data_IF_818928566505
#
_entry.id   IF_818928566505
#
_cell.length_a   1.000
_cell.length_b   1.000
_cell.length_c   1.000
_cell.angle_alpha   90.00
_cell.angle_beta   90.00
_cell.angle_gamma   90.00
#
_symmetry.space_group_name_H-M   'P 1'
#
loop_
_entity.id
_entity.type
_entity.pdbx_description
1 polymer ?
#
# COMPACT_ATOMS: atom_id res chain seq x y z
N UNK A 1 -11.78 15.92 -0.23
CA UNK A 1 -10.97 16.15 0.31
C UNK A 1 -10.60 16.35 -1.02
N UNK A 2 -9.44 17.53 -1.55
CA UNK A 2 -8.97 17.46 -2.63
C UNK A 2 -7.44 16.79 -2.34
N UNK A 3 -6.13 16.80 -3.12
CA UNK A 3 -4.84 16.04 -3.20
C UNK A 3 -4.13 17.16 -1.93
N UNK A 4 -3.99 18.33 -2.38
CA UNK A 4 -3.24 19.28 -1.22
C UNK A 4 -3.83 19.11 0.05
N UNK A 5 -5.03 18.81 0.54
CA UNK A 5 -6.07 18.70 1.65
C UNK A 5 -5.57 17.21 2.43
N UNK A 6 -5.32 16.27 1.34
CA UNK A 6 -4.88 14.90 1.93
C UNK A 6 -3.12 15.17 2.65
N UNK A 7 -2.23 15.48 1.34
CA UNK A 7 -1.15 15.94 1.90
C UNK A 7 -0.98 16.74 3.04
N UNK A 8 -1.25 17.84 3.14
CA UNK A 8 -1.93 18.68 4.48
C UNK A 8 -2.21 18.05 5.75
N UNK A 9 -2.88 17.01 5.25
CA UNK A 9 -4.09 16.21 6.90
C UNK A 9 -2.43 15.77 7.30
N UNK A 10 -2.44 14.62 6.51
CA UNK A 10 -1.77 13.67 6.69
C UNK A 10 0.33 13.97 7.17
N UNK A 11 -0.01 15.52 7.08
CA UNK A 11 1.07 16.43 7.31
C UNK A 11 1.19 16.37 8.54
N UNK A 12 -0.39 17.27 9.14
CA UNK A 12 -0.97 17.84 10.05
C UNK A 12 -1.48 17.92 11.14
N UNK A 13 -2.03 16.18 10.66
CA UNK A 13 -3.16 15.68 11.83
C UNK A 13 -1.67 14.69 12.46
N UNK A 14 -0.87 15.12 11.99
CA UNK A 14 0.36 14.46 13.28
C UNK A 14 1.06 15.31 14.10
N UNK A 15 0.68 16.56 13.56
CA UNK A 15 1.39 17.35 14.37
C UNK A 15 2.88 17.19 15.04
N UNK A 16 3.39 16.75 14.24
CA UNK A 16 4.71 16.18 14.15
C UNK A 16 5.99 17.51 13.80
N UNK A 17 6.10 17.90 14.74
CA UNK A 17 7.86 17.53 15.25
C UNK A 17 8.32 16.27 15.25
N UNK A 18 9.70 15.49 15.25
CA UNK A 18 10.24 14.56 15.11
C UNK A 18 9.97 14.24 16.72
N UNK A 19 9.61 15.04 17.46
CA UNK A 19 9.27 14.44 19.17
C UNK A 19 7.99 14.31 19.28
N UNK A 20 6.81 14.46 18.86
CA UNK A 20 5.14 14.13 18.71
C UNK A 20 5.15 12.43 17.86
N UNK A 21 6.16 11.78 16.92
CA UNK A 21 5.48 10.87 16.39
C UNK A 21 6.51 9.70 17.36
N UNK A 22 7.74 10.06 17.83
CA UNK A 22 8.62 9.15 18.85
C UNK A 22 7.50 9.08 20.42
N UNK A 23 6.86 10.29 20.87
CA UNK A 23 6.15 10.34 22.06
C UNK A 23 5.12 8.86 21.61
N UNK A 24 4.76 9.09 20.68
CA UNK A 24 3.26 8.05 20.17
C UNK A 24 3.66 6.69 20.02
N UNK A 25 4.86 6.54 19.54
CA UNK A 25 5.21 5.29 18.57
C UNK A 25 5.95 4.63 20.62
N UNK A 26 6.63 5.38 21.69
CA UNK A 26 6.89 4.94 22.65
C UNK A 26 5.88 4.68 23.13
N UNK A 27 4.44 4.96 23.34
CA UNK A 27 3.63 4.56 24.22
C UNK A 27 2.96 3.44 23.30
N UNK A 28 2.71 3.04 22.15
CA UNK A 28 2.33 2.24 21.62
C UNK A 28 3.29 0.98 22.26
N UNK A 29 4.33 1.03 21.55
CA UNK A 29 5.50 -0.06 22.39
C UNK A 29 6.32 0.14 23.01
N UNK A 30 5.83 -0.09 24.40
CA UNK A 30 6.89 -0.17 25.50
C UNK A 30 7.81 -0.81 25.33
N UNK A 31 9.43 -0.25 26.17
CA UNK A 31 10.84 -0.90 25.56
C UNK A 31 10.96 -2.45 26.23
N UNK A 32 9.68 -2.74 27.29
CA UNK A 32 9.76 -4.44 27.61
C UNK A 32 9.52 -4.95 26.90
N UNK A 33 9.20 -5.11 25.47
CA UNK A 33 8.48 -5.49 24.46
C UNK A 33 7.16 -6.67 24.55
N UNK A 34 6.29 -6.24 25.69
CA UNK A 34 5.07 -6.24 25.91
C UNK A 34 3.71 -6.26 25.01
N UNK A 35 4.43 -5.63 23.70
CA UNK A 35 3.34 -5.22 22.91
C UNK A 35 2.09 -5.90 23.20
N UNK A 36 0.92 -5.85 23.77
CA UNK A 36 -0.31 -6.55 23.57
C UNK A 36 -1.66 -6.09 22.06
N UNK A 37 -0.79 -5.05 21.59
CA UNK A 37 -1.51 -4.16 20.67
C UNK A 37 -1.12 -5.10 19.19
N UNK A 38 -2.40 -4.99 18.68
CA UNK A 38 -2.94 -5.27 17.29
C UNK A 38 -2.10 -4.65 16.37
N UNK A 39 -0.75 -4.64 15.59
CA UNK A 39 0.38 -4.21 14.71
C UNK A 39 -1.01 -3.96 13.37
N UNK A 40 -2.23 -4.45 13.05
CA UNK A 40 -2.75 -4.11 12.36
C UNK A 40 -3.03 -2.50 12.09
N UNK A 41 -3.76 -2.68 13.57
CA UNK A 41 -4.21 -1.50 13.87
C UNK A 41 -3.44 0.23 13.83
N UNK A 42 -1.68 -0.26 13.57
CA UNK A 42 -0.80 0.99 13.35
C UNK A 42 -0.98 1.36 11.89
N UNK A 43 -1.44 0.53 10.86
CA UNK A 43 -1.44 0.66 9.53
C UNK A 43 -1.35 2.13 9.28
N UNK A 44 -2.92 2.82 9.56
CA UNK A 44 -2.97 4.17 9.27
C UNK A 44 -1.70 5.43 9.89
N UNK A 45 -1.04 4.60 10.75
CA UNK A 45 0.34 5.97 11.42
C UNK A 45 0.96 5.23 10.25
N UNK A 46 1.65 3.92 9.44
CA UNK A 46 2.79 4.33 8.95
C UNK A 46 2.38 4.51 7.52
N UNK A 47 1.23 4.74 7.50
CA UNK A 47 0.98 5.27 6.04
C UNK A 47 0.58 6.43 5.56
N UNK A 48 0.48 7.29 6.97
CA UNK A 48 0.23 8.83 6.82
C UNK A 48 1.66 9.24 6.99
N UNK A 49 2.59 8.46 7.29
CA UNK A 49 4.20 8.42 7.85
C UNK A 49 5.24 8.87 6.61
N UNK A 50 4.67 7.65 5.34
CA UNK A 50 5.33 7.77 3.65
C UNK A 50 4.92 8.88 3.34
N UNK A 51 3.64 9.26 3.05
CA UNK A 51 3.01 10.62 2.94
C UNK A 51 3.83 11.30 3.11
N UNK A 52 3.79 11.75 4.58
CA UNK A 52 4.23 12.90 5.20
C UNK A 52 5.60 13.41 4.85
N UNK A 53 7.06 12.08 5.01
CA UNK A 53 7.93 12.47 5.18
C UNK A 53 8.96 11.24 4.46
N UNK A 54 8.58 10.16 3.78
CA UNK A 54 8.78 9.67 3.42
C UNK A 54 9.50 8.27 3.89
N UNK A 55 10.67 8.01 3.52
CA UNK A 55 11.47 7.60 4.08
C UNK A 55 12.76 7.78 5.47
N UNK A 56 12.78 9.06 5.41
CA UNK A 56 13.53 9.92 6.03
C UNK A 56 13.44 9.61 7.77
N UNK A 57 12.37 9.35 8.53
CA UNK A 57 12.70 9.03 9.66
C UNK A 57 11.86 7.32 10.27
N UNK A 58 12.46 6.55 8.98
CA UNK A 58 12.16 5.04 9.18
C UNK A 58 13.02 4.76 10.24
N UNK A 59 13.52 4.66 10.86
CA UNK A 59 14.57 4.43 12.30
C UNK A 59 13.47 4.45 13.10
N UNK A 60 12.55 5.50 13.47
CA UNK A 60 11.42 5.27 14.25
C UNK A 60 10.49 4.14 14.44
N UNK A 61 10.62 3.48 13.30
CA UNK A 61 9.75 2.44 13.28
C UNK A 61 10.21 0.89 13.37
N UNK A 62 11.69 1.28 13.71
CA UNK A 62 12.41 -0.05 13.37
C UNK A 62 11.59 -1.10 14.79
N UNK A 63 10.87 -0.43 15.92
CA UNK A 63 10.43 -1.45 16.98
C UNK A 63 9.68 -2.18 16.76
N UNK A 64 8.99 -1.98 15.50
CA UNK A 64 7.49 -2.08 14.61
C UNK A 64 7.95 -3.66 14.02
N UNK A 65 8.78 -4.28 13.25
CA UNK A 65 9.76 -5.25 12.76
C UNK A 65 9.38 -6.08 13.87
N UNK A 66 9.68 -6.36 14.99
CA UNK A 66 9.92 -7.49 15.86
C UNK A 66 8.00 -8.24 16.03
N UNK A 67 7.43 -7.02 16.22
CA UNK A 67 6.18 -6.88 16.60
C UNK A 67 5.38 -7.56 15.47
N UNK A 68 5.62 -7.23 14.10
CA UNK A 68 4.96 -7.68 12.75
C UNK A 68 5.51 -9.34 12.73
N UNK A 69 6.65 -9.36 12.87
CA UNK A 69 7.33 -10.97 13.11
C UNK A 69 6.60 -12.16 13.56
N UNK A 70 6.16 -11.45 15.16
CA UNK A 70 5.26 -11.88 16.09
C UNK A 70 4.02 -12.24 15.64
N UNK A 71 3.12 -11.36 15.09
CA UNK A 71 1.90 -11.38 15.08
C UNK A 71 2.02 -12.50 13.69
N UNK A 72 2.84 -12.53 12.57
CA UNK A 72 2.82 -13.10 10.96
C UNK A 72 2.70 -14.57 11.64
N UNK A 73 3.73 -14.85 12.89
CA UNK A 73 3.79 -16.22 13.45
C UNK A 73 2.52 -16.57 14.25
N UNK A 74 1.51 -15.95 14.78
CA UNK A 74 0.38 -16.09 15.63
C UNK A 74 -0.82 -16.01 14.66
N UNK A 75 -1.04 -15.80 13.39
CA UNK A 75 -2.05 -15.73 12.88
C UNK A 75 -2.45 -16.80 12.14
N UNK A 76 -3.80 -17.16 11.96
CA UNK A 76 -4.09 -18.67 11.29
C UNK A 76 -4.81 -17.65 9.33
N UNK A 77 -3.94 -18.04 8.66
CA UNK A 77 -4.16 -17.94 7.43
C UNK A 77 -5.58 -18.54 6.47
N UNK A 78 -6.34 -19.43 7.59
CA UNK A 78 -7.00 -20.50 6.86
C UNK A 78 -8.57 -19.63 7.65
N UNK A 79 -7.81 -18.65 8.56
CA UNK A 79 -9.63 -18.22 9.51
C UNK A 79 -9.77 -17.30 8.19
N UNK A 80 -11.21 -16.73 7.71
CA UNK A 80 -12.09 -16.47 6.75
C UNK A 80 -11.97 -15.36 7.81
N UNK A 81 -12.45 -14.90 8.70
CA UNK A 81 -12.26 -13.37 9.76
C UNK A 81 -11.24 -13.00 9.90
N UNK A 82 -10.46 -13.33 9.75
CA UNK A 82 -8.77 -13.26 9.53
C UNK A 82 -8.52 -12.37 8.47
N UNK A 83 -9.28 -12.16 7.40
CA UNK A 83 -8.79 -11.53 6.21
C UNK A 83 -8.26 -10.10 6.30
N UNK A 84 -8.92 -9.01 6.91
CA UNK A 84 -9.12 -7.61 7.33
C UNK A 84 -7.64 -7.75 8.55
N UNK A 85 -7.91 -8.03 9.16
CA UNK A 85 -6.15 -8.92 10.16
C UNK A 85 -5.02 -8.89 8.98
N UNK A 86 -5.48 -9.86 8.13
CA UNK A 86 -3.97 -10.50 7.57
C UNK A 86 -3.45 -9.28 6.90
N UNK A 87 -4.19 -8.76 6.00
CA UNK A 87 -4.37 -7.23 5.06
C UNK A 87 -3.64 -6.59 5.96
N UNK A 88 -4.15 -5.71 6.66
CA UNK A 88 -3.38 -4.75 8.06
C UNK A 88 -2.02 -5.02 8.30
N UNK A 89 -2.06 -6.04 8.21
CA UNK A 89 -0.72 -6.85 9.18
C UNK A 89 0.46 -6.90 7.53
N UNK A 90 -0.07 -7.45 6.44
CA UNK A 90 0.60 -6.95 5.53
C UNK A 90 1.04 -5.44 5.08
N UNK A 91 -0.17 -4.42 5.11
CA UNK A 91 0.03 -2.73 4.83
C UNK A 91 1.24 -2.39 5.72
N UNK A 92 1.41 -2.76 6.84
CA UNK A 92 2.51 -2.56 8.00
C UNK A 92 4.10 -2.89 7.14
N UNK A 93 3.86 -4.55 6.78
CA UNK A 93 5.22 -4.96 6.54
C UNK A 93 5.66 -4.16 5.37
N UNK A 94 4.39 -4.02 4.54
CA UNK A 94 4.96 -3.31 3.13
C UNK A 94 5.35 -2.20 3.82
N UNK A 95 4.76 -1.38 4.54
CA UNK A 95 5.19 0.31 4.69
C UNK A 95 6.76 0.13 5.28
N UNK A 96 6.98 -0.67 5.98
CA UNK A 96 8.43 -0.97 6.79
C UNK A 96 9.10 -1.69 5.07
N UNK A 97 9.10 -2.36 5.02
CA UNK A 97 9.76 -2.11 3.35
C UNK A 97 10.10 -1.37 2.59
N UNK A 98 8.57 -0.18 2.52
CA UNK A 98 9.26 0.73 1.33
C UNK A 98 9.94 2.11 2.46
N UNK A 99 9.74 1.79 3.34
CA UNK A 99 10.95 3.18 3.77
C UNK A 99 12.16 2.16 4.41
N UNK A 100 12.52 1.36 3.60
CA UNK A 100 13.88 0.91 3.71
C UNK A 100 14.13 0.04 5.04
N UNK A 101 13.40 -0.43 6.46
CA UNK A 101 13.96 -1.09 7.13
C UNK A 101 13.66 -2.64 6.75
N UNK A 102 14.86 -3.62 7.36
CA UNK A 102 14.96 -4.85 7.02
C UNK A 102 13.61 -5.89 7.72
N UNK A 103 12.62 -5.99 6.77
CA UNK A 103 11.82 -6.87 7.28
C UNK A 103 12.68 -8.52 7.55
N UNK A 104 12.70 -9.14 7.98
CA UNK A 104 12.85 -10.81 7.97
C UNK A 104 12.67 -11.75 6.67
N UNK A 105 12.65 -11.94 5.92
CA UNK A 105 12.80 -12.43 4.35
C UNK A 105 11.50 -13.97 4.45
N UNK A 106 11.94 -14.71 5.76
CA UNK A 106 10.93 -15.25 6.40
C UNK A 106 9.18 -15.19 6.40
N UNK A 107 9.19 -13.91 7.56
CA UNK A 107 8.14 -13.54 7.93
C UNK A 107 6.97 -12.49 6.37
N UNK A 108 8.29 -12.14 5.58
CA UNK A 108 7.89 -11.46 3.92
C UNK A 108 7.04 -13.01 3.44
N UNK A 109 7.89 -13.91 3.29
CA UNK A 109 7.07 -15.05 2.47
C UNK A 109 5.58 -16.00 3.39
N UNK A 110 5.85 -16.23 4.38
CA UNK A 110 4.74 -16.22 5.11
C UNK A 110 3.29 -15.34 5.20
N UNK A 111 3.86 -14.16 5.36
CA UNK A 111 2.75 -12.87 5.41
C UNK A 111 2.18 -12.95 3.57
N UNK A 112 2.86 -13.22 2.83
CA UNK A 112 2.68 -13.03 1.15
C UNK A 112 1.99 -14.57 0.78
N UNK A 113 2.34 -15.35 1.26
CA UNK A 113 1.09 -16.92 1.06
C UNK A 113 -0.07 -16.74 1.72
N UNK A 114 -0.22 -16.03 2.60
CA UNK A 114 -1.98 -15.55 3.01
C UNK A 114 -2.93 -15.22 2.23
N UNK A 115 -2.15 -14.13 0.71
CA UNK A 115 -3.25 -13.75 -0.22
C UNK A 115 -4.11 -14.52 -1.37
N UNK A 116 -3.34 -15.73 -1.18
CA UNK A 116 -4.33 -16.70 -1.89
C UNK A 116 -4.74 -17.67 -1.22
N UNK A 117 -4.94 -17.34 -0.21
CA UNK A 117 -6.02 -17.98 1.20
C UNK A 117 -7.08 -16.98 1.13
N UNK A 118 -6.68 -15.59 1.19
CA UNK A 118 -7.50 -14.20 1.63
C UNK A 118 -8.86 -14.60 0.76
N UNK A 119 -9.59 -15.12 0.50
CA UNK A 119 -11.30 -15.72 -0.49
C UNK A 119 -11.83 -14.06 0.10
N UNK A 120 -12.27 -13.93 -1.16
CA UNK A 120 -13.40 -12.33 -1.44
C UNK A 120 -14.55 -13.10 -0.65
N UNK A 121 -15.38 -12.80 0.64
CA UNK A 121 -16.14 -13.22 1.29
C UNK A 121 -17.26 -11.84 0.62
N UNK A 122 -19.02 -12.99 0.27
CA UNK A 122 -19.59 -11.71 -0.87
C UNK A 122 -19.98 -10.57 0.31
N UNK A 123 -19.42 -10.16 1.01
CA UNK A 123 -19.84 -8.88 1.71
C UNK A 123 -18.71 -7.77 2.13
N UNK A 124 -17.67 -8.55 1.66
CA UNK A 124 -16.21 -7.50 2.13
C UNK A 124 -16.84 -6.00 1.12
N UNK A 125 -16.13 -5.42 2.29
CA UNK A 125 -15.58 -3.64 1.94
C UNK A 125 -15.00 -3.58 0.31
N UNK A 126 -15.89 -2.51 -0.54
CA UNK A 126 -15.11 -2.93 -1.86
C UNK A 126 -13.77 -2.45 -1.46
N UNK A 127 -13.26 -1.56 -1.29
CA UNK A 127 -11.49 -1.43 -0.55
C UNK A 127 -10.65 -2.39 0.18
N UNK A 128 -11.06 -3.10 0.62
CA UNK A 128 -10.97 -4.08 1.05
C UNK A 128 -10.37 -5.57 -0.15
N UNK A 129 -11.08 -5.59 -0.78
CA UNK A 129 -11.05 -6.46 -2.40
C UNK A 129 -9.83 -5.63 -2.76
N UNK A 130 -9.93 -3.93 -3.37
CA UNK A 130 -8.74 -3.69 -4.70
C UNK A 130 -7.65 -3.70 -3.63
N UNK A 131 -7.79 -3.16 -2.69
CA UNK A 131 -6.29 -3.42 -1.60
C UNK A 131 -5.58 -4.75 -1.69
N UNK A 132 -6.49 -5.63 -1.56
CA UNK A 132 -5.55 -7.13 -1.75
C UNK A 132 -5.52 -7.52 -2.93
N UNK A 133 -5.86 -6.26 -4.18
CA UNK A 133 -5.89 -7.11 -5.67
C UNK A 133 -4.27 -6.05 -6.12
N UNK A 134 -3.99 -4.77 -4.99
CA UNK A 134 -3.06 -4.00 -5.15
C UNK A 134 -1.33 -5.05 -4.32
N UNK A 135 -2.10 -5.19 -3.38
CA UNK A 135 -1.00 -6.11 -2.47
C UNK A 135 -0.64 -7.57 -3.08
N UNK A 136 -1.56 -8.56 -3.88
CA UNK A 136 -0.97 -9.37 -4.34
C UNK A 136 -0.08 -9.14 -6.15
N UNK A 137 -0.68 -8.15 -6.44
CA UNK A 137 0.26 -7.77 -7.89
C UNK A 137 1.60 -6.55 -7.48
N UNK A 138 1.69 -6.04 -6.62
CA UNK A 138 3.13 -5.71 -5.53
C UNK A 138 3.90 -6.81 -4.80
N UNK A 139 3.33 -8.09 -4.30
CA UNK A 139 3.84 -9.26 -4.35
C UNK A 139 4.34 -10.17 -5.27
N UNK A 140 4.19 -10.56 -6.36
CA UNK A 140 3.76 -10.52 -7.38
C UNK A 140 2.76 -11.69 -7.56
N UNK A 141 2.07 -11.93 -6.75
CA UNK A 141 1.14 -12.78 -6.83
C UNK A 141 -0.02 -12.71 -8.09
N UNK A 142 0.74 -12.72 -9.16
CA UNK A 142 -0.19 -12.50 -10.38
C UNK A 142 -1.11 -13.08 -10.32
N UNK A 143 -1.38 -14.38 -10.28
CA UNK A 143 -2.76 -15.14 -10.48
C UNK A 143 -4.20 -14.48 -9.84
N UNK A 144 -3.77 -14.28 -8.39
CA UNK A 144 -4.89 -13.49 -7.49
C UNK A 144 -5.29 -11.47 -8.33
N UNK A 145 -3.83 -10.99 -8.44
CA UNK A 145 -4.16 -10.10 -8.96
C UNK A 145 -4.69 -9.98 -10.42
N UNK A 146 -5.02 -10.89 -11.35
CA UNK A 146 -5.50 -11.20 -12.58
C UNK A 146 -7.09 -11.39 -11.98
N UNK A 147 -6.84 -12.12 -11.03
CA UNK A 147 -8.91 -12.58 -10.53
C UNK A 147 -9.38 -11.43 -10.37
N UNK A 148 -8.70 -10.43 -9.69
CA UNK A 148 -9.48 -9.49 -8.95
C UNK A 148 -9.39 -8.47 -10.07
N UNK A 149 -8.48 -8.23 -10.66
CA UNK A 149 -9.14 -7.33 -11.91
C UNK A 149 -10.20 -8.01 -12.94
N UNK A 150 -10.66 -9.17 -12.72
CA UNK A 150 -11.34 -9.84 -13.35
C UNK A 150 -10.63 -10.23 -15.08
N UNK A 151 -9.77 -10.45 -15.16
CA UNK A 151 -8.55 -10.89 -16.40
C UNK A 151 -8.82 -12.35 -16.61
N UNK A 152 -8.80 -12.98 -17.50
CA UNK A 152 -8.51 -14.39 -18.06
C UNK A 152 -7.17 -14.84 -17.08
N UNK A 153 -7.43 -15.81 -16.11
CA UNK A 153 -5.82 -16.76 -15.41
C UNK A 153 -4.54 -16.63 -16.45
N UNK A 154 -4.98 -16.95 -17.85
CA UNK A 154 -3.99 -16.84 -18.56
C UNK A 154 -4.25 -15.92 -19.76
N UNK A 155 -3.17 -15.77 -20.67
CA UNK A 155 -3.33 -14.98 -22.24
C UNK A 155 -3.13 -13.53 -22.12
N UNK A 156 -2.74 -12.95 -23.36
CA UNK A 156 -2.81 -11.38 -23.28
C UNK A 156 -3.83 -10.79 -22.46
N UNK A 157 -3.27 -9.79 -21.60
CA UNK A 157 -4.05 -8.74 -21.26
C UNK A 157 -4.19 -7.56 -22.41
N UNK A 158 -5.26 -7.11 -22.00
CA UNK A 158 -5.93 -6.04 -23.59
C UNK A 158 -5.89 -4.01 -22.74
N UNK A 159 -5.24 -4.40 -21.60
CA UNK A 159 -5.39 -2.76 -21.30
C UNK A 159 -4.06 -2.22 -21.61
N UNK A 160 -4.35 -1.02 -22.38
CA UNK A 160 -3.56 -0.14 -22.90
C UNK A 160 -3.49 1.45 -22.00
N UNK A 161 -2.03 1.59 -22.07
CA UNK A 161 -1.71 2.41 -21.23
C UNK A 161 -1.94 4.24 -22.07
N UNK A 162 -2.14 4.41 -23.01
CA UNK A 162 -2.75 5.46 -23.49
C UNK A 162 -4.57 5.37 -23.48
N UNK A 163 -5.32 4.76 -22.96
CA UNK A 163 -6.94 4.95 -22.60
C UNK A 163 -6.62 5.19 -21.43
N UNK A 164 -7.72 6.24 -20.97
CA UNK A 164 -7.73 6.20 -19.37
C UNK A 164 -9.01 5.16 -19.04
N UNK A 165 -8.94 4.81 -17.67
CA UNK A 165 -9.81 3.99 -17.17
C UNK A 165 -10.82 4.64 -16.67
N UNK A 166 -10.75 6.20 -16.46
CA UNK A 166 -11.74 6.93 -16.02
C UNK A 166 -12.17 6.18 -14.44
N UNK A 167 -13.53 6.39 -13.60
CA UNK A 167 -13.86 5.93 -12.84
C UNK A 167 -14.20 4.40 -12.44
N UNK A 168 -13.54 3.24 -13.61
CA UNK A 168 -13.27 2.27 -13.25
C UNK A 168 -12.46 1.83 -12.52
N UNK A 169 -12.43 1.66 -10.97
CA UNK A 169 -11.16 0.84 -10.31
C UNK A 169 -11.03 -0.24 -11.02
N UNK A 170 -11.60 -1.18 -11.38
CA UNK A 170 -11.46 -2.39 -11.83
C UNK A 170 -10.60 -2.44 -13.53
N UNK A 171 -10.88 -1.45 -13.73
CA UNK A 171 -10.06 -0.97 -15.23
C UNK A 171 -8.56 -0.39 -15.15
N UNK A 172 -8.65 0.23 -13.77
CA UNK A 172 -7.00 0.64 -13.45
C UNK A 172 -6.69 -0.76 -12.62
N UNK A 173 -6.78 -1.63 -12.04
CA UNK A 173 -6.27 -2.69 -11.68
C UNK A 173 -5.92 -3.63 -12.53
N UNK A 174 -6.80 -3.89 -13.45
CA UNK A 174 -6.47 -4.34 -15.17
C UNK A 174 -4.95 -3.77 -16.08
N UNK A 175 -4.85 -2.44 -15.81
CA UNK A 175 -4.04 -1.27 -16.35
C UNK A 175 -2.82 -1.80 -15.65
N UNK A 176 -2.98 -1.60 -14.49
CA UNK A 176 -2.08 -1.87 -13.82
C UNK A 176 -1.19 -3.20 -13.72
N UNK A 177 -1.74 -4.41 -14.12
CA UNK A 177 -1.73 -5.73 -14.12
C UNK A 177 -0.93 -5.67 -15.57
N UNK A 178 -1.50 -5.43 -16.54
CA UNK A 178 -0.75 -5.48 -17.81
C UNK A 178 0.60 -4.31 -17.71
N UNK A 179 0.50 -3.74 -16.74
CA UNK A 179 1.87 -2.81 -17.06
C UNK A 179 3.00 -3.53 -16.45
N UNK A 180 3.05 -4.32 -15.05
CA UNK A 180 3.46 -5.07 -14.63
C UNK A 180 4.24 -6.38 -15.46
N UNK A 181 3.40 -7.34 -16.12
CA UNK A 181 3.29 -8.04 -17.07
C UNK A 181 4.28 -7.76 -18.05
N UNK A 182 3.53 -6.63 -18.70
CA UNK A 182 4.64 -6.12 -20.35
C UNK A 182 6.17 -5.21 -19.85
N UNK A 183 6.34 -5.57 -18.89
CA UNK A 183 7.12 -4.27 -17.60
C UNK A 183 7.33 -3.38 -18.60
N UNK A 184 6.20 -2.48 -19.02
CA UNK A 184 6.00 -0.89 -19.50
C UNK A 184 6.83 -0.31 -19.29
N UNK A 185 7.81 0.61 -19.75
CA UNK A 185 8.17 1.84 -19.76
C UNK A 185 7.31 2.83 -18.29
N UNK A 186 8.26 3.19 -17.47
CA UNK A 186 7.75 4.17 -16.74
C UNK A 186 6.81 5.34 -17.42
N UNK A 187 7.76 5.84 -18.51
CA UNK A 187 7.47 7.58 -19.22
C UNK A 187 5.75 7.39 -19.59
N UNK A 188 5.78 5.77 -20.13
CA UNK A 188 4.61 5.81 -21.24
C UNK A 188 3.24 5.43 -20.24
N UNK A 189 3.48 4.87 -18.48
CA UNK A 189 2.62 4.96 -17.43
C UNK A 189 2.05 6.39 -16.80
N UNK A 190 3.05 7.08 -16.59
CA UNK A 190 3.56 8.01 -15.90
C UNK A 190 1.92 9.28 -16.16
N UNK A 191 1.48 9.47 -17.46
CA UNK A 191 -0.27 10.06 -17.53
C UNK A 191 -1.16 9.50 -16.84
N UNK A 192 -1.15 8.29 -16.88
CA UNK A 192 -1.96 7.55 -16.13
C UNK A 192 -2.09 7.19 -14.61
N UNK A 193 -0.39 7.32 -14.27
CA UNK A 193 -0.51 7.51 -12.92
C UNK A 193 -1.15 8.84 -11.89
N UNK A 194 -0.69 10.05 -12.76
CA UNK A 194 -1.04 10.95 -12.74
C UNK A 194 -2.50 11.16 -12.31
N UNK A 195 -3.42 10.61 -13.62
CA UNK A 195 -4.66 10.73 -12.85
C UNK A 195 -5.49 9.53 -12.27
N UNK A 196 -4.70 8.43 -11.99
CA UNK A 196 -5.20 7.81 -11.04
C UNK A 196 -4.92 8.50 -9.05
N UNK A 197 -4.06 8.54 -9.36
CA UNK A 197 -3.79 9.75 -7.93
C UNK A 197 -4.43 10.97 -7.91
N UNK A 198 -5.19 11.63 -8.96
CA UNK A 198 -6.18 12.63 -8.75
C UNK A 198 -7.62 12.26 -8.41
N UNK A 199 -7.73 11.13 -9.05
CA UNK A 199 -8.96 10.13 -8.91
C UNK A 199 -9.10 9.89 -7.96
N UNK A 200 -7.65 8.87 -6.85
CA UNK A 200 -7.81 8.29 -5.42
C UNK A 200 -8.35 9.18 -4.37
N UNK A 201 -7.92 10.27 -4.84
CA UNK A 201 -8.12 11.24 -3.59
C UNK A 201 -9.37 12.32 -3.83
N UNK A 202 -9.59 12.73 -5.22
CA UNK A 202 -10.74 13.24 -5.51
C UNK A 202 -12.19 12.44 -5.22
N UNK A 203 -11.69 11.28 -5.29
CA UNK A 203 -13.27 10.11 -5.64
C UNK A 203 -13.24 9.00 -4.77
N UNK A 204 -12.25 8.25 -5.25
CA UNK A 204 -12.02 6.64 -4.48
C UNK A 204 -11.77 6.62 -3.29
N UNK A 205 -11.49 7.54 -2.45
CA UNK A 205 -11.42 7.87 -0.99
C UNK A 205 -12.70 8.29 -0.57
N UNK A 206 -13.77 8.82 -1.10
CA UNK A 206 -14.71 9.80 -0.83
C UNK A 206 -15.55 8.85 -0.79
N UNK A 207 -15.66 7.63 -1.62
CA UNK A 207 -16.83 6.87 -2.21
C UNK A 207 -16.12 5.10 -1.48
N UNK A 208 -15.39 5.42 -0.89
CA UNK A 208 -14.80 4.19 0.08
C UNK A 208 -14.04 3.06 -0.78
N UNK A 209 -14.02 3.45 -2.29
CA UNK A 209 -13.41 2.32 -3.18
C UNK A 209 -12.06 2.33 -3.05
N UNK A 210 -11.14 3.31 -2.67
CA UNK A 210 -10.26 3.03 -2.09
C UNK A 210 -10.28 3.35 -0.37
N UNK A 211 -9.10 3.37 0.05
CA UNK A 211 -8.89 3.58 1.53
C UNK A 211 -7.33 4.27 1.92
N UNK A 212 -6.76 4.74 2.74
CA UNK A 212 -5.25 5.50 2.44
C UNK A 212 -4.34 4.67 2.91
N UNK A 213 -4.64 3.26 3.30
CA UNK A 213 -3.62 2.45 3.26
C UNK A 213 -3.70 1.29 1.68
N UNK A 214 -4.81 1.60 0.62
CA UNK A 214 -3.86 1.65 -0.79
C UNK A 214 -2.77 1.92 -1.43
N UNK A 215 -2.60 3.64 -0.65
CA UNK A 215 -1.45 4.45 -1.26
C UNK A 215 -0.42 3.75 -1.34
N UNK A 216 0.83 2.68 -0.05
CA UNK A 216 1.66 2.43 -0.13
C UNK A 216 1.38 1.14 -1.24
N UNK A 217 0.65 0.29 -0.83
CA UNK A 217 0.61 -0.70 -2.37
C UNK A 217 0.65 -0.08 -3.57
N UNK A 218 -0.21 0.97 -4.29
CA UNK A 218 -0.27 1.66 -5.00
C UNK A 218 1.49 1.88 -5.97
N UNK A 219 2.01 2.67 -4.22
CA UNK A 219 3.16 3.68 -5.01
C UNK A 219 4.55 1.98 -4.90
N UNK A 220 4.26 1.14 -4.43
CA UNK A 220 5.26 0.37 -4.75
C UNK A 220 4.92 -1.05 -6.16
N UNK A 221 3.74 -1.23 -6.31
CA UNK A 221 3.18 -1.56 -7.67
C UNK A 221 4.15 -0.48 -8.79
N UNK A 222 3.30 0.73 -8.59
CA UNK A 222 4.01 1.34 -9.45
C UNK A 222 5.58 2.06 -9.38
N UNK A 223 5.84 2.30 -8.44
CA UNK A 223 7.40 2.72 -7.93
C UNK A 223 8.45 1.74 -8.15
N UNK A 224 8.04 0.60 -7.76
CA UNK A 224 8.85 -0.65 -7.39
C UNK A 224 8.92 -1.66 -8.72
N UNK A 225 7.26 -1.88 -9.14
CA UNK A 225 7.04 -3.00 -10.03
C UNK A 225 7.45 -2.06 -12.02
N UNK A 226 7.38 -0.76 -11.85
CA UNK A 226 7.41 -0.54 -13.09
C UNK A 226 8.52 0.73 -13.00
N UNK A 227 8.51 1.72 -12.05
CA UNK A 227 10.04 2.98 -12.28
C UNK A 227 10.80 2.23 -11.88
N UNK A 228 11.36 1.28 -11.27
CA UNK A 228 12.42 0.48 -11.02
C UNK A 228 13.24 1.06 -9.94
N UNK A 229 12.07 1.81 -9.00
CA UNK A 229 12.74 2.20 -7.66
C UNK A 229 12.87 0.89 -6.97
N UNK A 230 14.29 1.00 -5.85
CA UNK A 230 14.43 -0.16 -5.15
C UNK A 230 13.42 0.39 -3.80
N UNK A 231 12.76 -1.31 -3.60
CA UNK A 231 11.78 -1.34 -2.74
C UNK A 231 11.97 0.02 -1.44
N UNK A 232 13.25 -0.21 -0.72
CA UNK A 232 13.52 0.77 0.25
C UNK A 232 13.56 2.03 0.24
N UNK A 233 13.18 2.73 -1.49
CA UNK A 233 13.40 3.97 -1.38
C UNK A 233 11.70 4.37 -1.98
N UNK A 234 10.75 3.29 -2.15
CA UNK A 234 9.73 3.48 -2.65
C UNK A 234 8.55 4.77 -1.40
N UNK A 235 9.12 4.58 -0.06
CA UNK A 235 8.24 5.66 0.22
C UNK A 235 9.03 7.26 0.32
N UNK A 236 10.32 7.28 -0.16
CA UNK A 236 10.75 9.14 -0.54
C UNK A 236 10.44 9.07 -1.98
N UNK A 237 10.22 8.04 -2.66
CA UNK A 237 9.27 7.80 -4.33
C UNK A 237 7.91 8.56 -4.51
N UNK A 238 7.28 7.73 -3.50
CA UNK A 238 5.99 8.23 -2.61
C UNK A 238 5.78 9.94 -2.87
N UNK A 239 6.21 9.74 -1.36
CA UNK A 239 6.12 11.49 -0.91
C UNK A 239 6.98 12.43 -2.07
N UNK A 240 7.65 11.85 -2.61
CA UNK A 240 8.24 13.30 -4.05
C UNK A 240 7.07 13.45 -4.93
N UNK A 241 6.54 12.17 -5.38
CA UNK A 241 5.55 12.40 -6.07
C UNK A 241 3.96 12.69 -6.13
N UNK A 242 4.00 12.51 -5.10
CA UNK A 242 2.72 13.37 -4.07
C UNK A 242 3.12 14.84 -4.18
N UNK A 243 4.09 15.13 -4.01
CA UNK A 243 4.43 16.76 -3.77
C UNK A 243 4.58 17.00 -5.25
N UNK A 244 5.35 16.84 -6.17
CA UNK A 244 5.10 17.01 -7.33
C UNK A 244 4.07 17.55 -7.82
N UNK A 245 2.77 16.46 -7.69
CA UNK A 245 1.41 16.35 -8.14
C UNK A 245 0.66 17.41 -7.25
N UNK A 246 1.25 18.08 -6.13
CA UNK A 246 -0.10 18.96 -5.30
C UNK A 246 0.95 20.44 -5.90
N UNK A 247 2.49 20.78 -6.22
CA UNK A 247 3.04 22.14 -7.06
C UNK A 247 2.41 21.98 -8.45
N UNK A 248 2.18 21.00 -8.56
CA UNK A 248 1.64 21.32 -10.27
C UNK A 248 0.43 22.52 -10.69
N UNK A 249 0.42 23.72 -11.16
CA UNK A 249 -0.48 24.61 -11.74
C UNK A 249 -1.73 23.78 -12.63
N UNK A 250 -2.88 23.29 -11.78
CA UNK A 250 -3.89 22.66 -12.19
C UNK A 250 -4.73 23.64 -13.44
#
# INVERSE_FOLDING_TARGET
>A
MRLQEFVSSSTAGFGIDRDGLREGIEEMFPPDGASRFDVGAQEPVVDDAIVAVGGRDAGQFEPLVPAVVRQVAALDSADPDAVQPNLSVLGVMNGLQIMGLDVPEAAVRTGTGWLAGMRTAGLEPEWMHWTRGLAALALGDLPTARTIAALPETGPVEAHPDVSPGFNIQAWQALLVAAVERALPWEQLRPRWEELIALTVDTFFQTHVLAQASVPWLGRVVGHGIAGVPVGEVADWIHDELRRLTAAPR
#
